data_IF_953549640124
#
_entry.id   IF_953549640124
#
_cell.length_a   1.000
_cell.length_b   1.000
_cell.length_c   1.000
_cell.angle_alpha   90.00
_cell.angle_beta   90.00
_cell.angle_gamma   90.00
#
_symmetry.space_group_name_H-M   'P 1'
#
loop_
_entity.id
_entity.type
_entity.pdbx_description
1 polymer ?
#
# COMPACT_ATOMS: atom_id res chain seq x y z
N UNK A 1 -1.35 13.52 43.32
CA UNK A 1 -2.18 14.53 41.90
C UNK A 1 -2.55 13.98 41.16
N UNK A 2 -3.71 12.94 40.65
CA UNK A 2 -3.92 12.83 39.02
C UNK A 2 -3.73 14.03 38.22
N UNK A 3 -2.70 14.04 37.36
CA UNK A 3 -3.14 14.93 35.58
C UNK A 3 -4.15 14.30 35.34
N UNK A 4 -5.29 14.87 35.18
CA UNK A 4 -6.53 14.14 34.07
C UNK A 4 -6.24 15.46 32.78
N UNK A 5 -6.09 14.79 32.11
CA UNK A 5 -5.92 15.53 30.87
C UNK A 5 -7.43 15.27 29.91
N UNK A 6 -8.09 17.08 30.16
CA UNK A 6 -9.46 16.56 29.14
C UNK A 6 -9.16 17.15 27.75
N UNK A 7 -9.78 16.33 26.59
CA UNK A 7 -9.52 17.12 25.42
C UNK A 7 -11.04 17.88 24.92
N UNK A 8 -10.79 19.10 25.29
CA UNK A 8 -11.92 19.88 25.07
C UNK A 8 -12.51 20.20 23.20
N UNK A 9 -11.64 19.42 22.50
CA UNK A 9 -11.96 19.89 21.19
C UNK A 9 -11.34 18.44 20.54
N UNK A 10 -12.26 18.13 19.34
CA UNK A 10 -11.76 16.74 18.68
C UNK A 10 -10.63 17.63 17.57
N UNK A 11 -10.34 15.88 17.21
CA UNK A 11 -8.83 16.16 16.50
C UNK A 11 -9.21 16.73 14.96
N UNK A 12 -10.47 16.52 14.38
CA UNK A 12 -11.00 16.77 13.38
C UNK A 12 -11.17 18.46 13.07
N UNK A 13 -11.03 18.88 14.69
CA UNK A 13 -11.63 20.33 14.55
C UNK A 13 -10.58 21.72 14.48
N UNK A 14 -9.33 20.50 14.46
CA UNK A 14 -7.92 21.11 14.39
C UNK A 14 -7.51 21.69 12.92
N UNK A 15 -6.95 22.58 12.60
CA UNK A 15 -6.57 22.94 11.29
C UNK A 15 -7.49 23.43 9.92
N UNK A 16 -9.11 23.48 10.55
CA UNK A 16 -9.51 23.76 9.83
C UNK A 16 -9.91 24.91 9.14
N UNK A 17 -9.69 24.76 7.80
CA UNK A 17 -9.52 25.68 6.67
C UNK A 17 -10.29 26.75 7.29
N UNK A 18 -9.45 28.20 7.46
CA UNK A 18 -10.31 29.70 7.88
C UNK A 18 -11.03 29.82 6.81
N UNK A 19 -12.20 29.87 6.75
CA UNK A 19 -13.26 30.54 5.52
C UNK A 19 -12.72 31.62 5.41
N UNK A 20 -11.64 32.13 4.63
CA UNK A 20 -11.46 33.43 3.93
C UNK A 20 -12.32 33.96 3.24
N UNK A 21 -13.46 34.65 3.45
CA UNK A 21 -14.13 35.41 2.58
C UNK A 21 -13.77 36.76 2.30
N UNK A 22 -14.05 37.81 1.42
CA UNK A 22 -13.69 38.67 0.90
C UNK A 22 -14.89 39.59 1.99
N UNK A 23 -14.71 40.09 2.60
CA UNK A 23 -15.52 40.77 4.11
C UNK A 23 -14.76 42.14 4.35
N UNK A 24 -15.60 43.18 4.18
CA UNK A 24 -15.22 44.64 4.48
C UNK A 24 -14.24 44.36 6.02
N UNK A 25 -13.04 45.19 6.29
CA UNK A 25 -12.46 44.79 7.69
C UNK A 25 -13.33 45.25 8.58
N UNK A 26 -13.58 44.43 9.67
CA UNK A 26 -14.28 44.42 10.88
C UNK A 26 -13.04 44.43 11.64
N UNK A 27 -13.68 46.14 12.73
CA UNK A 27 -12.65 46.16 14.03
C UNK A 27 -13.20 45.50 14.88
N UNK A 28 -12.85 44.28 15.44
CA UNK A 28 -13.40 43.25 16.39
C UNK A 28 -13.23 44.08 17.71
N UNK A 29 -12.00 44.36 18.26
CA UNK A 29 -11.54 45.07 18.84
C UNK A 29 -10.59 46.36 18.65
N UNK A 30 -10.79 47.30 19.24
CA UNK A 30 -10.56 48.94 19.78
C UNK A 30 -9.70 48.86 21.00
N UNK A 31 -8.65 48.78 21.14
CA UNK A 31 -8.32 48.91 22.23
C UNK A 31 -7.74 50.32 22.56
N UNK A 32 -8.21 51.49 23.25
CA UNK A 32 -7.70 52.69 23.77
C UNK A 32 -6.43 52.88 24.69
N UNK A 33 -5.23 53.12 24.20
CA UNK A 33 -3.94 54.05 24.95
C UNK A 33 -4.69 54.09 26.66
N UNK A 34 -3.95 53.62 27.90
CA UNK A 34 -3.97 54.01 28.86
C UNK A 34 -3.14 54.92 29.01
N UNK A 35 -3.91 56.01 29.66
CA UNK A 35 -3.01 57.42 29.91
C UNK A 35 -2.24 56.85 31.07
N UNK A 36 -2.40 56.71 32.25
CA UNK A 36 -1.78 56.42 33.36
C UNK A 36 -0.26 55.51 33.53
N UNK A 37 -0.58 54.14 31.79
CA UNK A 37 0.47 53.81 31.63
C UNK A 37 1.44 54.24 30.56
N UNK A 38 1.14 55.28 29.95
CA UNK A 38 1.83 56.15 29.30
C UNK A 38 2.72 56.92 29.73
N UNK A 39 2.49 57.63 31.05
CA UNK A 39 3.18 57.95 32.24
C UNK A 39 4.23 57.17 32.52
N UNK A 40 4.32 55.83 32.91
CA UNK A 40 5.33 55.09 33.39
C UNK A 40 6.41 54.65 32.02
N UNK A 41 5.80 54.77 30.67
CA UNK A 41 6.55 54.54 29.57
C UNK A 41 8.05 55.24 29.96
N UNK A 42 9.31 54.00 29.59
CA UNK A 42 10.88 54.58 29.97
C UNK A 42 11.25 53.77 28.30
N UNK A 43 11.69 55.15 27.57
CA UNK A 43 12.83 54.59 26.62
C UNK A 43 13.79 53.95 26.80
N UNK A 44 13.87 52.62 25.84
CA UNK A 44 15.17 51.77 26.41
C UNK A 44 16.03 52.21 25.17
N UNK A 45 16.92 52.43 24.95
CA UNK A 45 17.75 52.34 24.00
C UNK A 45 19.93 52.26 24.69
N UNK A 46 20.00 50.78 24.44
CA UNK A 46 20.15 49.95 23.19
C UNK A 46 19.11 48.70 24.02
N UNK A 47 18.56 47.93 23.43
CA UNK A 47 17.64 46.68 23.78
C UNK A 47 18.00 45.60 23.14
N UNK A 48 18.69 44.82 24.20
CA UNK A 48 19.06 43.14 23.95
C UNK A 48 17.58 42.33 23.64
N UNK A 49 16.78 42.13 22.81
CA UNK A 49 16.00 40.73 22.74
C UNK A 49 16.24 39.96 21.80
N UNK A 50 16.02 38.78 22.67
CA UNK A 50 16.58 37.77 21.87
C UNK A 50 15.38 37.28 21.16
N UNK A 51 14.93 36.87 19.63
CA UNK A 51 13.83 35.58 18.99
C UNK A 51 14.34 34.36 18.63
N UNK A 52 13.17 33.95 19.32
CA UNK A 52 13.49 32.54 18.74
C UNK A 52 12.93 32.37 17.46
N UNK A 53 14.24 31.86 16.80
CA UNK A 53 14.04 31.07 15.47
C UNK A 53 13.70 29.72 14.98
N UNK A 54 13.17 29.06 16.39
CA UNK A 54 12.50 27.50 16.47
C UNK A 54 11.51 27.34 15.87
N UNK A 55 11.30 26.51 14.76
CA UNK A 55 9.84 25.41 14.34
C UNK A 55 9.37 25.55 15.71
N UNK A 56 8.76 25.69 15.64
CA UNK A 56 7.56 24.95 16.96
C UNK A 56 7.26 23.76 16.04
N UNK A 57 7.28 22.71 16.78
CA UNK A 57 7.42 21.47 16.69
C UNK A 57 5.94 20.60 17.62
N UNK A 58 5.26 19.60 16.99
CA UNK A 58 3.98 19.19 17.96
C UNK A 58 3.73 18.21 17.69
N UNK A 59 4.62 16.94 18.65
CA UNK A 59 5.02 15.85 18.40
C UNK A 59 2.99 15.05 18.62
N UNK A 60 2.59 14.12 18.03
CA UNK A 60 1.44 13.92 18.32
C UNK A 60 1.15 12.14 18.30
N UNK A 61 1.24 11.63 19.34
CA UNK A 61 0.92 9.97 19.49
C UNK A 61 -0.34 9.35 19.03
N UNK A 62 -0.43 8.26 18.00
CA UNK A 62 -1.59 8.03 18.17
C UNK A 62 -1.56 6.11 17.91
N UNK A 63 -2.29 5.97 18.57
CA UNK A 63 -2.63 3.92 19.12
C UNK A 63 -3.02 3.60 17.87
N UNK A 64 -3.38 2.15 17.02
CA UNK A 64 -4.32 2.18 16.01
C UNK A 64 -4.38 0.30 16.78
N UNK A 65 -5.55 0.03 16.84
CA UNK A 65 -5.94 -1.38 16.83
C UNK A 65 -5.09 -1.92 16.20
N UNK A 66 -5.13 -3.55 16.36
CA UNK A 66 -4.93 -4.77 15.76
C UNK A 66 -5.62 -4.87 14.64
N UNK A 67 -5.23 -5.28 13.15
CA UNK A 67 -6.37 -5.52 12.57
C UNK A 67 -6.40 -6.67 12.31
N UNK A 68 -6.99 -8.34 12.25
CA UNK A 68 -6.76 -9.10 11.80
C UNK A 68 -7.54 -8.95 10.14
N UNK A 69 -6.85 -9.58 9.14
CA UNK A 69 -7.28 -10.15 7.91
C UNK A 69 -6.81 -11.53 7.79
N UNK A 70 -7.39 -12.28 7.43
CA UNK A 70 -7.27 -13.47 6.35
C UNK A 70 -7.37 -13.41 5.26
N UNK A 71 -6.35 -13.82 3.83
CA UNK A 71 -6.44 -14.16 2.38
C UNK A 71 -7.03 -15.36 2.17
N UNK A 72 -7.88 -15.30 1.87
CA UNK A 72 -8.61 -17.10 1.69
C UNK A 72 -8.55 -16.80 -0.21
N UNK A 73 -8.03 -17.95 -0.89
CA UNK A 73 -7.99 -18.51 -2.48
C UNK A 73 -8.99 -19.96 -2.20
N UNK A 74 -9.84 -19.91 -3.43
CA UNK A 74 -10.26 -20.96 -3.43
C UNK A 74 -9.20 -21.86 -4.59
N UNK A 75 -9.13 -22.58 -4.59
CA UNK A 75 -8.70 -23.03 -6.20
C UNK A 75 -9.84 -24.27 -6.30
N UNK A 76 -10.42 -24.25 -7.57
CA UNK A 76 -11.18 -25.09 -8.55
C UNK A 76 -10.30 -25.94 -8.55
N UNK A 77 -10.47 -27.16 -8.05
CA UNK A 77 -10.31 -28.89 -8.45
C UNK A 77 -11.15 -29.65 -9.03
N UNK A 78 -12.21 -29.30 -9.25
CA UNK A 78 -13.41 -29.81 -9.82
C UNK A 78 -14.02 -29.40 -11.00
N UNK A 79 -13.57 -27.78 -11.41
CA UNK A 79 -14.60 -27.28 -12.53
C UNK A 79 -14.10 -28.18 -13.89
N UNK A 80 -15.05 -27.94 -14.69
CA UNK A 80 -15.14 -28.09 -16.34
C UNK A 80 -15.61 -29.14 -16.88
N UNK A 81 -16.26 -29.44 -16.03
CA UNK A 81 -17.49 -31.33 -16.61
C UNK A 81 -18.67 -29.86 -17.06
N UNK A 82 -19.47 -29.75 -17.90
CA UNK A 82 -20.90 -30.21 -18.61
C UNK A 82 -22.00 -30.32 -17.21
N UNK A 83 -23.10 -29.26 -17.18
CA UNK A 83 -24.13 -29.64 -16.01
C UNK A 83 -24.91 -30.61 -16.12
N UNK A 84 -24.44 -31.63 -17.00
CA UNK A 84 -25.26 -32.87 -17.52
C UNK A 84 -24.34 -34.27 -17.16
N UNK A 85 -23.20 -34.16 -16.41
CA UNK A 85 -21.76 -35.01 -16.37
C UNK A 85 -21.71 -34.30 -14.90
N UNK A 86 -21.63 -36.13 -13.89
CA UNK A 86 -21.38 -36.06 -12.55
C UNK A 86 -19.64 -36.28 -12.47
N UNK A 87 -18.46 -35.48 -12.20
CA UNK A 87 -17.39 -35.93 -11.92
C UNK A 87 -16.84 -37.25 -10.77
N UNK A 88 -18.30 -37.26 -9.77
CA UNK A 88 -17.76 -38.45 -9.23
C UNK A 88 -18.38 -40.17 -9.93
N UNK A 89 -19.05 -39.75 -10.75
CA UNK A 89 -19.54 -41.01 -11.55
C UNK A 89 -18.44 -41.39 -12.91
N UNK A 90 -18.13 -42.46 -12.63
CA UNK A 90 -16.63 -43.04 -13.59
C UNK A 90 -17.03 -43.27 -14.99
N UNK A 91 -18.41 -43.43 -14.81
CA UNK A 91 -18.95 -43.64 -16.15
C UNK A 91 -19.48 -42.88 -17.15
N UNK A 92 -19.66 -41.65 -16.48
CA UNK A 92 -20.32 -40.73 -17.05
C UNK A 92 -19.05 -39.71 -17.59
N UNK A 93 -18.11 -39.48 -16.47
CA UNK A 93 -16.42 -39.08 -17.09
C UNK A 93 -16.14 -39.86 -17.86
N UNK A 94 -16.30 -40.73 -18.39
CA UNK A 94 -15.51 -42.00 -19.30
C UNK A 94 -16.57 -41.87 -20.60
N UNK A 95 -17.51 -42.23 -20.72
CA UNK A 95 -18.41 -41.36 -22.21
C UNK A 95 -18.39 -39.84 -22.28
N UNK A 96 -18.24 -39.01 -21.99
CA UNK A 96 -17.98 -37.80 -21.77
C UNK A 96 -16.75 -37.87 -22.57
N UNK A 97 -15.51 -38.20 -21.89
CA UNK A 97 -14.42 -37.92 -22.60
C UNK A 97 -14.22 -39.10 -23.98
N UNK A 98 -14.51 -39.86 -23.86
CA UNK A 98 -14.63 -40.77 -25.30
C UNK A 98 -15.51 -39.70 -26.45
N UNK A 99 -16.68 -39.09 -26.12
CA UNK A 99 -17.26 -38.66 -26.64
C UNK A 99 -16.67 -36.94 -27.85
N UNK A 100 -15.57 -36.75 -26.56
CA UNK A 100 -15.12 -35.10 -26.63
C UNK A 100 -13.64 -35.67 -27.99
N UNK A 101 -12.95 -37.25 -27.16
CA UNK A 101 -12.21 -37.10 -28.58
C UNK A 101 -12.27 -38.01 -29.81
N UNK A 102 -13.76 -38.20 -30.17
CA UNK A 102 -14.21 -38.51 -31.09
C UNK A 102 -14.10 -37.32 -32.42
N UNK A 103 -14.44 -36.18 -31.32
CA UNK A 103 -14.93 -34.61 -32.33
C UNK A 103 -13.46 -34.15 -33.50
N UNK A 104 -14.13 -33.72 -34.08
CA UNK A 104 -13.50 -33.27 -35.37
C UNK A 104 -12.47 -32.12 -34.91
N UNK A 105 -13.32 -31.28 -34.16
CA UNK A 105 -12.30 -30.27 -33.78
C UNK A 105 -11.53 -30.84 -32.81
N UNK A 106 -11.51 -31.42 -31.61
CA UNK A 106 -10.83 -31.78 -31.17
C UNK A 106 -9.55 -32.87 -31.68
N UNK A 107 -9.76 -33.37 -32.75
CA UNK A 107 -8.75 -34.04 -33.54
C UNK A 107 -8.02 -33.17 -34.25
N UNK A 108 -7.90 -32.00 -34.79
CA UNK A 108 -8.03 -31.38 -35.80
C UNK A 108 -7.12 -30.17 -34.94
N UNK A 109 -7.35 -29.78 -33.75
CA UNK A 109 -6.44 -29.22 -32.52
C UNK A 109 -4.92 -30.04 -32.31
N UNK A 110 -5.74 -31.02 -31.73
CA UNK A 110 -4.27 -32.15 -31.19
C UNK A 110 -3.34 -32.17 -32.32
N UNK A 111 -3.97 -32.35 -33.72
CA UNK A 111 -2.86 -32.65 -34.63
C UNK A 111 -1.85 -31.20 -34.99
N UNK A 112 -2.77 -30.10 -35.53
CA UNK A 112 -1.85 -29.00 -35.25
C UNK A 112 -1.03 -28.41 -34.06
N UNK A 113 -1.11 -29.06 -32.72
CA UNK A 113 -0.26 -28.84 -31.50
C UNK A 113 0.79 -29.68 -31.55
N UNK A 114 0.49 -31.08 -32.04
CA UNK A 114 1.32 -32.17 -32.33
C UNK A 114 2.44 -32.34 -33.38
N UNK A 115 1.98 -31.42 -34.41
CA UNK A 115 2.99 -30.36 -35.71
C UNK A 115 3.91 -29.60 -35.38
N UNK A 116 3.76 -28.97 -34.02
CA UNK A 116 4.54 -27.62 -33.59
C UNK A 116 5.87 -28.85 -32.98
N UNK A 117 7.09 -28.58 -33.40
CA UNK A 117 8.37 -28.88 -32.81
C UNK A 117 8.74 -28.22 -31.70
N UNK A 118 9.16 -28.95 -30.33
CA UNK A 118 8.99 -28.45 -29.28
C UNK A 118 10.03 -26.84 -29.79
N UNK A 119 9.56 -25.80 -28.87
CA UNK A 119 10.68 -25.02 -29.12
C UNK A 119 11.79 -25.38 -28.49
N UNK A 120 12.78 -25.04 -29.31
CA UNK A 120 13.79 -25.65 -29.54
C UNK A 120 13.96 -24.39 -28.46
N UNK A 121 14.30 -24.92 -26.89
CA UNK A 121 14.91 -24.13 -25.85
C UNK A 121 16.50 -24.50 -26.21
N UNK A 122 17.30 -23.64 -26.77
CA UNK A 122 18.74 -23.01 -26.83
C UNK A 122 18.79 -23.15 -25.05
N UNK A 123 18.67 -24.63 -23.93
CA UNK A 123 19.80 -24.11 -23.19
C UNK A 123 20.87 -23.90 -23.25
N UNK A 124 21.24 -22.13 -23.59
CA UNK A 124 22.16 -21.64 -23.53
C UNK A 124 23.16 -21.76 -21.74
N UNK A 125 23.58 -22.73 -22.03
CA UNK A 125 23.95 -22.89 -20.26
C UNK A 125 24.75 -21.45 -19.80
N UNK A 126 23.80 -21.51 -19.01
CA UNK A 126 23.61 -19.47 -17.86
C UNK A 126 25.34 -19.91 -17.27
N UNK A 127 26.22 -18.75 -17.67
CA UNK A 127 27.52 -18.32 -17.91
C UNK A 127 27.16 -18.39 -16.41
N UNK A 128 27.43 -18.77 -15.44
CA UNK A 128 27.38 -18.81 -14.09
C UNK A 128 28.62 -17.86 -13.42
N UNK A 129 28.61 -16.79 -12.89
CA UNK A 129 29.43 -16.24 -12.44
C UNK A 129 30.45 -16.21 -12.21
N UNK A 130 31.71 -15.95 -12.53
CA UNK A 130 33.22 -16.67 -11.92
C UNK A 130 33.12 -16.26 -10.65
N UNK A 131 31.97 -15.28 -9.33
CA UNK A 131 31.94 -14.91 -7.92
C UNK A 131 31.12 -16.40 -7.63
N UNK A 132 30.60 -17.48 -8.28
CA UNK A 132 29.56 -18.29 -7.35
C UNK A 132 30.84 -19.87 -8.11
N UNK A 133 32.05 -19.77 -8.88
CA UNK A 133 32.54 -20.55 -8.63
C UNK A 133 33.68 -20.57 -7.86
N UNK A 134 34.04 -19.87 -7.04
CA UNK A 134 34.77 -19.61 -6.20
C UNK A 134 34.35 -20.32 -5.03
N UNK A 135 32.97 -19.50 -4.46
CA UNK A 135 32.50 -20.00 -3.21
C UNK A 135 31.89 -21.42 -3.23
N UNK A 136 31.89 -22.03 -4.14
CA UNK A 136 31.71 -23.73 -4.26
C UNK A 136 32.95 -24.57 -4.73
N UNK A 137 33.85 -24.13 -4.53
CA UNK A 137 35.29 -25.17 -4.82
C UNK A 137 35.44 -26.08 -5.91
N UNK A 138 34.53 -25.82 -7.59
CA UNK A 138 34.52 -26.64 -8.11
C UNK A 138 35.80 -25.76 -9.20
N UNK A 139 37.23 -25.67 -8.95
CA UNK A 139 37.76 -25.81 -9.81
C UNK A 139 38.62 -27.33 -10.40
N UNK A 140 38.40 -27.78 -11.41
CA UNK A 140 39.28 -28.85 -11.53
C UNK A 140 40.84 -28.53 -11.24
N UNK A 141 41.43 -29.80 -10.51
CA UNK A 141 42.96 -29.66 -10.24
C UNK A 141 43.48 -30.38 -11.63
N UNK A 142 44.07 -30.30 -12.12
CA UNK A 142 44.96 -30.41 -13.15
C UNK A 142 45.29 -32.23 -13.31
#
# INVERSE_FOLDING_TARGET
MEIVYVYVKKRSEFGRQCSFSDRMAEINVDIQPNPMLAMNFIEKDPIDKGVQCASDMSEHEVNTERYEMETWGINHVEGGWPKDVNPLEMEQTIRFRKKVEKDENYINVITQLGSVPPPTTAIEPQRVSPKLNLALGLYPIL
#
